data_IF_348779131238
#
_entry.id   IF_348779131238
#
_cell.length_a   1.000
_cell.length_b   1.000
_cell.length_c   1.000
_cell.angle_alpha   90.00
_cell.angle_beta   90.00
_cell.angle_gamma   90.00
#
_symmetry.space_group_name_H-M   'P 1'
#
loop_
_entity.id
_entity.type
_entity.pdbx_description
1 polymer ?
#
# COMPACT_ATOMS: atom_id res chain seq x y z
N UNK A 1 23.77 -11.62 -12.95
CA UNK A 1 23.50 -11.53 -11.38
C UNK A 1 21.77 -11.44 -11.26
N UNK A 2 21.45 -12.28 -10.08
CA UNK A 2 20.07 -12.03 -10.01
C UNK A 2 20.23 -11.00 -8.37
N UNK A 3 19.42 -10.50 -8.42
CA UNK A 3 19.06 -9.26 -6.98
C UNK A 3 18.22 -10.61 -6.00
N UNK A 4 19.07 -10.35 -4.57
CA UNK A 4 18.81 -11.30 -3.58
C UNK A 4 17.96 -10.55 -2.62
N UNK A 5 16.99 -10.89 -2.80
CA UNK A 5 16.00 -10.67 -1.32
C UNK A 5 15.47 -11.11 -0.38
N UNK A 6 15.69 -10.78 0.79
CA UNK A 6 15.29 -11.87 2.20
C UNK A 6 13.21 -10.31 2.20
N UNK A 7 13.05 -11.18 2.55
CA UNK A 7 11.05 -10.84 3.23
C UNK A 7 11.27 -10.91 4.65
N UNK A 8 10.84 -9.96 5.40
CA UNK A 8 10.65 -9.42 7.43
C UNK A 8 9.15 -9.63 7.16
N UNK A 9 8.55 -10.60 7.94
CA UNK A 9 7.78 -10.68 8.20
C UNK A 9 6.23 -11.70 6.61
N UNK A 10 5.90 -12.54 6.95
CA UNK A 10 5.34 -13.53 6.19
C UNK A 10 4.07 -13.69 6.60
N UNK A 11 2.95 -13.07 6.44
CA UNK A 11 1.25 -12.92 6.45
C UNK A 11 1.62 -12.72 5.12
N UNK A 12 -0.37 -11.74 4.43
CA UNK A 12 -0.65 -11.53 3.32
C UNK A 12 0.30 -11.53 2.45
N UNK A 13 0.80 -9.79 3.07
CA UNK A 13 2.18 -9.43 2.22
C UNK A 13 3.35 -9.75 1.84
N UNK A 14 3.96 -10.87 2.78
CA UNK A 14 5.13 -11.57 3.07
C UNK A 14 5.13 -12.60 1.63
N UNK A 15 3.70 -13.15 1.67
CA UNK A 15 3.27 -14.28 0.76
C UNK A 15 3.41 -13.43 -0.78
N UNK A 16 2.65 -12.43 -0.81
CA UNK A 16 2.48 -11.62 -1.71
C UNK A 16 3.88 -11.82 -2.69
N UNK A 17 4.66 -11.15 -1.90
CA UNK A 17 5.82 -10.72 -2.21
C UNK A 17 6.70 -11.85 -2.45
N UNK A 18 6.64 -13.14 -1.96
CA UNK A 18 7.32 -14.58 -2.70
C UNK A 18 7.00 -14.65 -3.75
N UNK A 19 5.69 -14.82 -4.07
CA UNK A 19 4.41 -15.14 -5.47
C UNK A 19 5.18 -14.04 -6.58
N UNK A 20 5.67 -12.74 -6.17
CA UNK A 20 5.41 -11.59 -7.10
C UNK A 20 7.25 -11.71 -7.58
N UNK A 21 8.11 -12.21 -6.50
CA UNK A 21 9.50 -12.50 -6.88
C UNK A 21 9.56 -13.63 -7.63
N UNK A 22 8.99 -14.84 -7.63
CA UNK A 22 8.84 -15.74 -8.64
C UNK A 22 8.49 -15.50 -10.21
N UNK A 23 7.49 -14.54 -10.22
CA UNK A 23 7.18 -13.52 -11.32
C UNK A 23 8.69 -13.08 -12.19
N UNK A 24 9.74 -12.64 -11.03
CA UNK A 24 10.72 -11.62 -12.03
C UNK A 24 11.98 -12.44 -12.13
N UNK A 25 12.32 -12.93 -13.22
CA UNK A 25 13.20 -13.65 -13.40
C UNK A 25 15.02 -12.95 -13.11
N UNK A 26 14.79 -11.92 -12.31
CA UNK A 26 15.93 -10.67 -12.40
C UNK A 26 16.66 -11.10 -11.36
N UNK A 27 15.62 -11.81 -10.08
CA UNK A 27 15.48 -11.98 -8.62
C UNK A 27 14.93 -13.11 -8.04
N UNK A 28 15.96 -13.23 -6.80
CA UNK A 28 15.75 -14.66 -6.25
C UNK A 28 15.25 -14.04 -4.53
N UNK A 29 13.98 -15.19 -4.41
CA UNK A 29 14.30 -15.48 -2.37
C UNK A 29 15.24 -16.47 -1.81
N UNK A 30 16.01 -15.44 -1.18
CA UNK A 30 17.23 -15.97 -0.15
C UNK A 30 16.54 -16.32 1.24
N UNK A 31 16.42 -15.35 1.76
CA UNK A 31 15.83 -15.75 2.98
C UNK A 31 13.86 -14.80 3.63
N UNK A 32 13.11 -15.62 4.50
CA UNK A 32 12.14 -14.96 5.19
C UNK A 32 12.61 -14.77 6.84
N UNK A 33 12.28 -13.88 7.42
CA UNK A 33 12.46 -13.52 8.42
C UNK A 33 10.80 -13.42 9.02
N UNK A 34 11.14 -14.52 10.40
CA UNK A 34 9.60 -14.41 10.77
C UNK A 34 9.69 -14.12 12.55
N UNK A 35 8.82 -13.59 13.21
CA UNK A 35 8.50 -14.10 14.93
C UNK A 35 8.10 -14.48 15.59
N UNK A 36 7.91 -15.71 14.90
CA UNK A 36 7.13 -17.02 14.92
C UNK A 36 8.18 -18.02 14.67
N UNK A 37 8.02 -19.44 15.44
CA UNK A 37 9.19 -20.38 15.21
C UNK A 37 9.71 -20.53 13.69
N UNK A 38 10.45 -20.36 13.16
CA UNK A 38 10.49 -20.63 12.04
C UNK A 38 9.93 -22.00 10.94
N UNK A 39 10.21 -22.94 12.06
CA UNK A 39 9.55 -24.25 11.31
C UNK A 39 8.20 -24.49 11.44
N UNK A 40 7.19 -23.70 11.73
CA UNK A 40 5.88 -23.05 11.89
C UNK A 40 5.06 -22.34 10.07
N UNK A 41 6.05 -21.77 9.68
CA UNK A 41 5.92 -20.66 8.78
C UNK A 41 6.56 -21.47 7.53
N UNK A 42 5.24 -22.06 6.96
CA UNK A 42 5.41 -22.40 5.34
C UNK A 42 5.68 -21.74 4.05
N UNK A 43 7.17 -21.89 3.88
CA UNK A 43 6.81 -20.98 2.76
C UNK A 43 6.87 -21.56 0.93
N UNK A 44 6.87 -21.07 0.07
CA UNK A 44 6.28 -22.01 -0.91
C UNK A 44 8.09 -21.96 -1.79
N UNK A 45 8.88 -21.41 -1.80
CA UNK A 45 10.01 -21.55 -2.20
C UNK A 45 11.09 -22.69 -2.08
N UNK A 46 11.47 -23.54 -2.70
CA UNK A 46 12.31 -24.50 -2.23
C UNK A 46 13.72 -24.74 -1.85
N UNK A 47 14.17 -22.75 -2.22
CA UNK A 47 15.26 -22.82 -1.81
C UNK A 47 15.55 -21.77 -0.97
N UNK A 48 14.83 -20.99 -0.38
CA UNK A 48 14.95 -19.94 0.25
C UNK A 48 14.95 -20.79 1.65
N UNK A 49 15.23 -19.99 2.87
CA UNK A 49 15.26 -20.46 3.73
C UNK A 49 14.39 -20.12 5.51
N UNK A 50 13.46 -19.71 5.91
CA UNK A 50 13.21 -18.95 7.13
C UNK A 50 13.92 -19.21 8.22
N UNK A 51 14.09 -17.57 8.76
CA UNK A 51 15.14 -17.88 9.91
C UNK A 51 13.86 -16.70 10.96
N UNK A 52 14.56 -17.04 12.47
CA UNK A 52 14.26 -16.25 12.94
C UNK A 52 14.41 -15.08 13.16
N UNK A 53 13.92 -13.88 13.23
CA UNK A 53 14.12 -12.21 12.91
C UNK A 53 15.25 -11.31 13.90
N UNK A 54 15.75 -12.33 14.47
CA UNK A 54 17.01 -12.22 15.63
C UNK A 54 18.50 -12.83 15.09
N UNK A 55 17.86 -13.88 14.35
CA UNK A 55 19.46 -14.19 12.56
C UNK A 55 19.59 -12.79 11.91
N UNK A 56 18.74 -12.15 11.61
CA UNK A 56 18.85 -11.16 10.44
C UNK A 56 20.00 -10.82 10.18
N UNK A 57 20.97 -10.36 11.10
CA UNK A 57 22.23 -9.67 10.85
C UNK A 57 23.34 -10.72 10.01
N UNK A 58 22.93 -12.13 10.38
CA UNK A 58 23.85 -13.32 9.69
C UNK A 58 23.97 -12.85 8.62
N UNK A 59 22.99 -12.36 7.95
CA UNK A 59 22.82 -12.63 6.53
C UNK A 59 23.07 -11.29 5.72
N UNK A 60 23.87 -10.37 6.37
CA UNK A 60 24.52 -9.16 5.94
C UNK A 60 25.78 -9.93 4.93
N UNK A 61 25.34 -9.08 3.92
CA UNK A 61 26.66 -9.54 2.27
C UNK A 61 25.94 -10.62 1.20
N UNK A 62 24.85 -11.51 2.33
CA UNK A 62 24.26 -12.46 0.97
C UNK A 62 22.68 -12.13 0.70
N UNK A 63 22.20 -10.94 1.55
CA UNK A 63 20.90 -10.08 0.59
C UNK A 63 21.23 -9.13 0.61
N UNK A 64 20.69 -8.82 -0.94
CA UNK A 64 21.06 -6.95 -1.29
C UNK A 64 19.75 -5.83 -1.03
N UNK A 65 18.51 -6.27 -1.06
CA UNK A 65 17.50 -5.74 -0.42
C UNK A 65 16.38 -6.80 0.20
N UNK A 66 15.64 -5.97 1.47
CA UNK A 66 14.56 -6.68 2.21
C UNK A 66 13.32 -6.09 1.97
N UNK A 67 12.47 -7.04 1.49
CA UNK A 67 11.26 -6.00 1.73
C UNK A 67 10.51 -6.43 3.09
N UNK A 68 9.95 -4.94 3.83
CA UNK A 68 9.33 -5.22 5.10
C UNK A 68 7.82 -5.42 5.15
N UNK A 69 7.56 -6.56 5.56
CA UNK A 69 6.19 -6.65 5.20
C UNK A 69 5.45 -6.81 6.53
N UNK A 70 6.22 -6.09 7.44
CA UNK A 70 4.95 -5.74 8.96
C UNK A 70 3.61 -4.78 8.77
N UNK A 71 3.10 -5.00 9.72
CA UNK A 71 1.98 -3.78 9.97
C UNK A 71 2.39 -2.22 10.44
N UNK A 72 1.78 -1.70 9.31
CA UNK A 72 1.93 0.03 9.39
C UNK A 72 2.05 0.53 10.16
N UNK A 73 1.26 0.50 11.31
CA UNK A 73 0.83 1.42 12.76
C UNK A 73 2.04 0.65 13.39
N UNK A 74 2.07 -0.86 13.68
CA UNK A 74 2.69 -1.31 14.89
C UNK A 74 4.10 -1.89 14.77
N UNK A 75 4.21 -2.02 13.56
CA UNK A 75 5.87 -2.80 13.48
C UNK A 75 7.02 -1.94 12.52
N UNK A 76 6.37 -1.35 11.63
CA UNK A 76 7.45 -0.59 10.39
C UNK A 76 8.09 0.48 11.23
N UNK A 77 7.31 1.02 12.01
CA UNK A 77 8.28 2.27 12.97
C UNK A 77 9.41 2.08 13.41
N UNK A 78 9.64 0.73 13.63
CA UNK A 78 10.23 0.07 14.29
C UNK A 78 11.50 -0.83 13.42
N UNK A 79 11.05 -1.38 13.14
CA UNK A 79 11.66 -2.44 12.19
C UNK A 79 12.16 -2.04 10.56
N UNK A 80 11.84 -0.73 10.05
CA UNK A 80 12.48 -0.32 8.76
C UNK A 80 14.01 0.56 9.71
N UNK A 81 13.68 1.55 10.44
CA UNK A 81 14.83 2.29 10.85
C UNK A 81 16.05 0.89 11.66
N UNK A 82 15.39 0.02 12.17
CA UNK A 82 16.61 -1.33 12.70
C UNK A 82 16.88 -1.76 11.46
N UNK A 83 16.11 -2.65 10.21
CA UNK A 83 16.99 -3.26 9.05
C UNK A 83 17.56 -2.40 8.39
N UNK A 84 17.16 -1.14 8.00
CA UNK A 84 17.96 -0.15 7.66
C UNK A 84 19.29 0.29 7.54
N UNK A 85 19.97 -0.52 9.00
CA UNK A 85 21.48 -0.25 9.27
C UNK A 85 22.37 -0.92 9.00
N UNK A 86 21.62 -2.39 8.19
CA UNK A 86 22.50 -3.69 7.89
C UNK A 86 22.17 -3.61 6.18
N UNK A 87 21.22 -3.64 6.12
CA UNK A 87 20.34 -3.88 4.41
C UNK A 87 19.83 -2.17 3.72
N UNK A 88 19.74 -2.18 2.68
CA UNK A 88 19.13 -1.68 1.72
C UNK A 88 17.43 -2.24 1.88
N UNK A 89 16.79 -1.62 1.95
CA UNK A 89 15.03 -2.02 2.81
C UNK A 89 13.89 -0.94 1.74
N UNK A 90 13.10 -1.99 1.64
CA UNK A 90 11.88 -1.29 0.86
C UNK A 90 10.79 -2.18 2.19
N UNK A 91 9.55 -0.89 2.03
CA UNK A 91 8.39 -1.09 2.98
C UNK A 91 7.59 -0.06 2.29
N UNK A 92 5.95 -0.91 3.25
CA UNK A 92 4.65 -0.51 2.66
C UNK A 92 3.79 0.86 3.38
N UNK A 93 5.16 1.65 4.34
CA UNK A 93 4.56 2.34 5.56
C UNK A 93 3.05 3.09 4.87
N UNK A 94 2.11 3.36 5.56
CA UNK A 94 0.68 3.90 4.63
C UNK A 94 0.52 5.11 6.03
N UNK A 95 0.84 5.00 6.89
CA UNK A 95 0.24 6.10 7.92
C UNK A 95 0.97 7.78 7.65
N UNK A 96 -0.09 8.12 6.77
CA UNK A 96 -0.03 9.18 5.64
C UNK A 96 0.50 10.26 6.33
N UNK A 97 0.21 10.51 8.05
CA UNK A 97 0.62 11.99 8.51
C UNK A 97 1.78 12.10 9.54
N UNK A 98 2.41 10.22 9.35
CA UNK A 98 3.94 10.19 10.07
C UNK A 98 4.96 9.78 8.93
N UNK A 99 4.66 10.10 7.80
CA UNK A 99 5.55 9.65 6.75
C UNK A 99 6.45 10.63 6.78
N UNK A 100 6.80 11.70 7.48
CA UNK A 100 7.90 12.53 7.19
C UNK A 100 8.90 12.35 8.50
N UNK A 101 8.00 11.87 9.61
CA UNK A 101 8.47 11.60 10.68
C UNK A 101 9.59 9.82 9.97
N UNK A 102 8.61 9.16 9.77
CA UNK A 102 9.25 7.87 9.50
C UNK A 102 10.18 7.90 8.32
N UNK A 103 10.33 9.15 7.93
CA UNK A 103 11.32 8.98 6.64
C UNK A 103 12.46 9.66 7.43
N UNK A 104 12.58 10.65 8.54
CA UNK A 104 13.42 11.07 8.85
C UNK A 104 14.10 10.01 9.72
N UNK A 105 13.52 9.19 10.51
CA UNK A 105 13.70 7.99 11.35
C UNK A 105 14.83 7.06 10.28
N UNK A 106 14.43 7.08 9.08
CA UNK A 106 14.92 5.21 8.33
C UNK A 106 16.35 6.29 7.58
N UNK A 107 16.26 7.55 7.21
CA UNK A 107 17.36 8.09 6.50
C UNK A 107 18.27 8.24 7.25
N UNK A 108 18.11 8.48 8.52
CA UNK A 108 19.49 8.96 9.45
C UNK A 108 19.61 6.74 9.81
N UNK A 109 19.27 6.25 10.09
CA UNK A 109 19.78 5.01 10.06
C UNK A 109 20.16 4.35 8.72
N UNK A 110 19.50 4.71 7.74
CA UNK A 110 20.29 3.87 6.46
C UNK A 110 21.43 4.53 6.27
N UNK A 111 21.74 6.39 6.33
CA UNK A 111 23.26 6.43 6.19
C UNK A 111 24.03 6.24 7.04
N UNK A 112 23.73 6.06 8.31
CA UNK A 112 24.98 5.36 9.33
C UNK A 112 25.37 3.89 8.96
N UNK A 113 23.83 2.76 8.03
CA UNK A 113 24.80 1.74 7.32
C UNK A 113 25.21 1.97 6.61
N UNK A 114 24.86 3.08 5.46
CA UNK A 114 25.79 3.14 4.44
C UNK A 114 24.70 2.74 3.05
N UNK A 115 23.44 2.02 3.66
CA UNK A 115 22.67 1.61 3.18
C UNK A 115 21.30 2.64 2.35
N UNK A 116 20.98 2.22 1.20
CA UNK A 116 19.45 2.54 0.56
C UNK A 116 18.24 2.12 0.71
N UNK A 117 17.21 2.61 1.86
CA UNK A 117 15.99 3.12 1.64
C UNK A 117 15.10 3.18 1.00
N UNK A 118 14.06 2.59 0.60
CA UNK A 118 12.65 3.16 0.08
C UNK A 118 11.16 2.72 0.72
N UNK A 119 10.98 4.20 1.63
CA UNK A 119 9.59 3.96 2.19
C UNK A 119 8.59 4.20 1.31
N UNK A 120 7.48 4.07 2.16
CA UNK A 120 5.75 4.40 1.70
C UNK A 120 5.58 3.61 0.19
N UNK A 121 5.86 2.58 -0.08
CA UNK A 121 5.83 2.03 -1.34
C UNK A 121 4.26 0.61 -1.32
N UNK A 122 3.39 1.21 -2.72
CA UNK A 122 2.32 0.56 -2.61
C UNK A 122 1.49 1.30 -3.44
N UNK A 123 0.24 0.94 -3.56
CA UNK A 123 -0.42 1.81 -4.82
C UNK A 123 -1.15 2.89 -4.11
N UNK A 124 -1.34 3.61 -2.74
CA UNK A 124 -1.45 4.81 -1.57
C UNK A 124 -1.10 4.48 -0.20
N UNK A 125 -0.19 5.28 0.14
CA UNK A 125 0.50 5.56 -0.48
C UNK A 125 1.44 5.00 -1.83
N UNK A 126 2.38 5.31 -3.05
CA UNK A 126 2.96 4.87 -3.82
C UNK A 126 2.42 5.23 -5.38
N UNK A 127 2.06 4.55 -5.81
CA UNK A 127 0.95 4.50 -7.34
C UNK A 127 0.57 5.54 -7.85
N UNK A 128 -0.51 6.07 -6.82
CA UNK A 128 -1.60 6.89 -6.47
C UNK A 128 -0.33 8.30 -6.34
N UNK A 129 0.52 8.09 -5.69
CA UNK A 129 1.41 9.31 -5.16
C UNK A 129 2.21 9.62 -6.68
N UNK A 130 2.69 8.91 -7.39
CA UNK A 130 3.33 9.43 -8.44
C UNK A 130 2.29 10.20 -9.35
N UNK A 131 1.06 9.78 -9.38
CA UNK A 131 0.38 10.09 -10.54
C UNK A 131 -0.42 11.65 -10.11
N UNK A 132 -0.14 11.45 -8.67
CA UNK A 132 -0.99 12.80 -8.47
C UNK A 132 0.02 14.21 -8.71
N UNK A 133 1.55 13.77 -8.27
CA UNK A 133 2.89 14.64 -9.05
C UNK A 133 2.77 14.73 -10.65
N UNK A 134 3.06 13.94 -11.77
CA UNK A 134 2.55 14.18 -12.51
C UNK A 134 1.45 14.73 -13.17
N UNK A 135 0.56 14.77 -12.30
CA UNK A 135 -0.69 15.43 -12.72
C UNK A 135 -1.08 17.01 -12.37
N UNK A 136 -0.07 17.25 -11.31
CA UNK A 136 0.12 18.24 -10.71
C UNK A 136 0.89 19.21 -11.28
N UNK A 137 2.25 18.19 -11.89
CA UNK A 137 3.20 19.36 -12.86
C UNK A 137 2.69 19.28 -13.84
N UNK A 138 1.69 18.90 -15.05
CA UNK A 138 1.47 19.31 -15.49
C UNK A 138 -0.10 20.25 -15.76
N UNK A 139 -0.89 19.98 -14.74
CA UNK A 139 -1.75 20.91 -14.89
C UNK A 139 -1.48 21.82 -13.48
N UNK A 140 -0.92 22.71 -13.24
CA UNK A 140 -0.09 23.28 -11.78
C UNK A 140 -1.50 24.19 -11.12
N UNK A 141 -2.42 24.88 -12.06
CA UNK A 141 -3.72 25.20 -11.75
C UNK A 141 -4.94 24.39 -11.32
N UNK A 142 -4.68 23.46 -11.52
CA UNK A 142 -6.01 22.61 -11.68
C UNK A 142 -6.12 22.07 -10.06
N UNK A 143 -6.71 21.17 -10.05
CA UNK A 143 -7.14 20.41 -8.91
C UNK A 143 -7.11 18.74 -8.39
N UNK A 144 -6.68 18.41 -7.77
CA UNK A 144 -6.41 16.66 -7.84
C UNK A 144 -7.51 16.36 -6.35
N UNK A 145 -8.00 14.96 -6.39
CA UNK A 145 -9.15 14.28 -5.82
C UNK A 145 -8.51 12.96 -6.12
N UNK A 146 -8.27 12.53 -4.65
CA UNK A 146 -8.80 10.98 -4.75
C UNK A 146 -9.77 10.57 -3.91
N UNK A 147 -10.13 9.75 -4.96
CA UNK A 147 -11.17 8.65 -4.24
C UNK A 147 -10.89 6.96 -4.40
N UNK A 148 -11.31 6.76 -2.86
CA UNK A 148 -10.94 5.07 -2.81
C UNK A 148 -12.40 4.39 -2.70
N UNK A 149 -11.82 3.21 -3.53
CA UNK A 149 -12.66 1.86 -3.46
C UNK A 149 -13.58 1.64 -4.69
N UNK A 150 -13.94 1.13 -5.39
CA UNK A 150 -14.89 -0.09 -3.92
C UNK A 150 -13.90 -0.59 -3.66
N UNK A 151 -13.76 -0.76 -2.51
CA UNK A 151 -12.65 -1.74 -1.67
C UNK A 151 -12.77 -1.92 0.15
N UNK A 152 -12.08 -2.66 0.28
CA UNK A 152 -12.19 -3.52 1.59
C UNK A 152 -11.03 -2.45 2.57
N UNK A 153 -11.53 -1.92 3.51
CA UNK A 153 -10.86 -1.05 4.37
C UNK A 153 -10.45 -2.25 5.75
N UNK A 154 -8.85 -2.93 6.39
CA UNK A 154 -8.58 -3.87 6.70
C UNK A 154 -9.01 -2.97 8.33
N UNK A 155 -8.19 -1.93 7.84
CA UNK A 155 -8.00 -1.00 9.28
C UNK A 155 -9.54 -0.87 9.74
N UNK A 156 -10.44 -0.21 9.28
CA UNK A 156 -12.08 -0.21 9.75
C UNK A 156 -12.76 -1.41 9.79
N UNK A 157 -12.15 -2.44 9.15
CA UNK A 157 -13.15 -3.83 9.69
C UNK A 157 -12.54 -4.07 11.00
N UNK A 158 -11.01 -4.34 11.36
CA UNK A 158 -10.71 -4.66 12.69
C UNK A 158 -10.80 -3.59 13.78
N UNK A 159 -11.06 -2.23 13.43
CA UNK A 159 -12.04 -1.39 14.39
C UNK A 159 -13.44 -1.94 14.55
N UNK A 160 -14.27 -2.12 13.84
CA UNK A 160 -15.81 -2.84 14.04
C UNK A 160 -16.03 -3.59 14.77
N UNK A 161 -14.48 -4.78 14.40
CA UNK A 161 -14.30 -6.49 15.13
C UNK A 161 -14.36 -6.48 16.58
N UNK A 162 -13.54 -5.31 17.21
CA UNK A 162 -12.99 -4.85 18.78
C UNK A 162 -14.48 -4.69 19.57
N UNK A 163 -15.48 -4.36 18.38
CA UNK A 163 -16.58 -3.77 19.54
C UNK A 163 -17.54 -5.09 20.01
N UNK A 164 -17.58 -5.29 21.29
CA UNK A 164 -18.33 -6.13 21.56
C UNK A 164 -19.35 -6.61 21.38
N UNK A 165 -19.57 -7.79 21.29
CA UNK A 165 -20.76 -8.64 20.74
C UNK A 165 -21.15 -8.91 19.21
N UNK A 166 -19.63 -8.46 18.34
CA UNK A 166 -18.99 -8.72 16.84
C UNK A 166 -18.45 -10.00 16.70
N UNK A 167 -18.84 -10.58 15.81
CA UNK A 167 -17.87 -11.82 15.63
C UNK A 167 -16.85 -11.60 14.64
N UNK A 168 -17.30 -10.70 13.39
CA UNK A 168 -16.67 -10.91 12.70
C UNK A 168 -17.05 -9.17 11.54
N UNK A 169 -16.68 -8.59 10.82
CA UNK A 169 -16.71 -7.51 9.92
C UNK A 169 -16.07 -7.26 8.73
N UNK A 170 -16.87 -6.83 7.99
CA UNK A 170 -15.71 -6.41 6.50
C UNK A 170 -16.77 -4.59 6.28
N UNK A 171 -15.97 -4.22 6.17
CA UNK A 171 -15.92 -2.22 5.67
C UNK A 171 -15.32 -2.25 4.30
N UNK A 172 -16.34 -1.78 3.15
CA UNK A 172 -16.07 -1.34 2.02
C UNK A 172 -16.50 0.34 2.31
N UNK A 173 -14.98 0.65 1.48
CA UNK A 173 -15.44 2.12 0.71
C UNK A 173 -15.91 2.39 -0.26
N UNK A 174 -16.58 2.97 -0.64
CA UNK A 174 -17.33 3.08 -2.18
C UNK A 174 -17.30 4.76 -2.72
N UNK A 175 -16.84 5.13 -3.38
CA UNK A 175 -16.90 6.37 -4.21
C UNK A 175 -18.29 7.05 -4.59
N UNK A 176 -18.61 7.73 -4.25
CA UNK A 176 -19.62 8.54 -4.68
C UNK A 176 -20.29 8.64 -5.77
N UNK A 177 -21.00 8.12 -6.86
CA UNK A 177 -20.84 8.51 -8.28
C UNK A 177 -21.30 9.61 -9.13
N UNK A 178 -22.00 11.09 -7.78
CA UNK A 178 -22.24 12.15 -7.95
C UNK A 178 -20.99 13.13 -7.93
N UNK A 179 -20.44 12.78 -7.01
CA UNK A 179 -18.96 13.21 -6.93
C UNK A 179 -17.85 13.13 -7.99
N UNK A 180 -17.36 11.48 -8.31
CA UNK A 180 -16.94 11.45 -9.46
C UNK A 180 -17.14 11.74 -10.56
N UNK A 181 -18.70 11.84 -10.98
CA UNK A 181 -19.37 12.39 -12.01
C UNK A 181 -18.89 14.21 -12.22
N UNK A 182 -19.21 15.02 -11.23
CA UNK A 182 -18.61 16.18 -11.10
C UNK A 182 -17.11 16.52 -11.45
N UNK A 183 -16.25 15.76 -10.76
CA UNK A 183 -15.16 16.08 -10.75
C UNK A 183 -14.39 15.60 -12.57
N UNK A 184 -15.21 14.57 -13.14
CA UNK A 184 -15.24 14.31 -14.03
C UNK A 184 -15.56 15.17 -15.36
N UNK A 185 -16.68 15.53 -14.96
CA UNK A 185 -17.10 17.10 -15.44
C UNK A 185 -16.11 18.30 -15.55
N UNK A 186 -15.27 18.16 -14.99
CA UNK A 186 -13.52 19.29 -14.58
C UNK A 186 -14.27 20.56 -13.94
N UNK A 187 -15.25 20.55 -13.08
CA UNK A 187 -15.60 21.85 -12.48
C UNK A 187 -15.22 21.44 -10.73
N UNK A 188 -14.29 21.31 -10.56
CA UNK A 188 -13.76 20.92 -9.32
C UNK A 188 -14.19 22.02 -7.94
N UNK A 189 -15.19 21.06 -8.04
CA UNK A 189 -16.13 21.55 -6.52
C UNK A 189 -15.27 20.98 -5.21
N UNK A 190 -15.61 21.89 -4.68
CA UNK A 190 -14.79 21.49 -2.82
C UNK A 190 -15.97 20.16 -2.28
N UNK A 191 -15.36 18.85 -1.88
CA UNK A 191 -15.98 18.08 -1.65
C UNK A 191 -15.59 18.06 -0.01
N UNK A 192 -16.55 17.39 0.85
CA UNK A 192 -15.88 16.83 2.23
C UNK A 192 -15.82 15.27 1.93
N UNK A 193 -15.12 14.84 2.92
CA UNK A 193 -15.36 13.32 2.58
C UNK A 193 -16.35 12.59 2.65
N UNK A 194 -17.54 13.16 3.67
CA UNK A 194 -18.99 12.55 3.30
C UNK A 194 -19.41 12.80 2.04
N UNK A 195 -18.87 13.84 1.11
CA UNK A 195 -19.64 13.90 -0.28
C UNK A 195 -18.76 13.45 -0.84
N UNK A 196 -17.71 12.39 -0.95
CA UNK A 196 -16.66 11.83 -1.38
C UNK A 196 -17.10 10.32 -1.03
N UNK A 197 -17.36 9.69 -0.36
CA UNK A 197 -17.40 8.54 -0.17
C UNK A 197 -18.67 7.83 0.95
N UNK A 198 -18.58 6.63 0.29
CA UNK A 198 -19.80 5.88 1.52
C UNK A 198 -19.16 5.03 2.22
N UNK A 199 -19.41 4.58 3.62
CA UNK A 199 -18.56 3.26 4.13
C UNK A 199 -20.15 2.46 4.29
N UNK A 200 -19.43 1.24 3.70
CA UNK A 200 -20.60 0.28 3.37
C UNK A 200 -20.04 -0.69 4.42
N UNK A 201 -20.33 -1.24 6.13
CA UNK A 201 -20.26 -2.09 6.65
C UNK A 201 -20.78 -3.82 6.86
N UNK A 202 -20.57 -4.79 6.75
CA UNK A 202 -21.07 -5.97 6.70
C UNK A 202 -20.55 -6.62 8.15
N UNK A 203 -21.72 -7.11 8.98
CA UNK A 203 -21.23 -7.24 10.36
C UNK A 203 -21.78 -8.49 10.68
N UNK A 204 -21.16 -9.93 11.51
CA UNK A 204 -21.41 -10.45 11.81
C UNK A 204 -21.57 -10.69 13.22
N UNK A 205 -23.14 -10.45 13.95
CA UNK A 205 -23.35 -10.14 15.42
C UNK A 205 -23.08 -11.81 15.76
N UNK A 206 -22.49 -12.17 17.59
CA UNK A 206 -22.59 -13.06 18.25
C UNK A 206 -24.55 -13.08 18.58
N UNK A 207 -24.62 -14.01 19.04
CA UNK A 207 -26.08 -14.20 19.20
C UNK A 207 -26.18 -13.56 20.74
N UNK A 208 -27.33 -13.58 20.56
CA UNK A 208 -28.15 -12.06 21.78
C UNK A 208 -27.78 -10.88 21.90
N UNK A 209 -26.45 -10.34 20.80
CA UNK A 209 -25.76 -8.89 20.54
C UNK A 209 -26.72 -8.13 20.57
N UNK A 210 -27.24 -6.55 20.73
CA UNK A 210 -27.83 -5.75 21.22
C UNK A 210 -27.05 -5.01 19.47
N UNK A 211 -27.98 -5.15 18.61
CA UNK A 211 -27.66 -4.94 17.01
C UNK A 211 -27.48 -3.17 16.91
N UNK A 212 -28.71 -2.91 17.63
CA UNK A 212 -29.03 -1.15 17.52
C UNK A 212 -27.68 -0.22 17.99
N UNK A 213 -27.16 -1.33 19.25
CA UNK A 213 -25.92 -0.61 20.25
C UNK A 213 -24.80 -0.67 18.88
N UNK A 214 -25.01 -2.14 18.89
CA UNK A 214 -23.79 -2.11 17.82
C UNK A 214 -23.91 -1.15 16.43
N UNK A 215 -24.63 -1.02 15.48
CA UNK A 215 -24.64 -0.05 14.94
C UNK A 215 -24.55 1.19 15.24
N UNK A 216 -24.95 1.91 16.36
CA UNK A 216 -24.73 3.30 16.92
C UNK A 216 -23.57 3.35 17.12
N UNK A 217 -22.66 2.37 18.01
CA UNK A 217 -21.42 2.47 17.91
C UNK A 217 -20.22 2.66 16.53
N UNK A 218 -21.10 1.90 15.40
CA UNK A 218 -20.14 1.91 14.14
C UNK A 218 -20.36 3.08 13.53
N UNK A 219 -21.20 3.78 13.35
CA UNK A 219 -21.88 4.99 12.75
C UNK A 219 -20.77 6.38 13.30
N UNK A 220 -21.10 6.35 14.89
CA UNK A 220 -20.69 7.32 15.52
C UNK A 220 -19.22 7.41 16.11
N UNK A 221 -18.60 6.37 15.66
CA UNK A 221 -17.04 6.00 15.96
C UNK A 221 -15.95 6.79 15.37
N UNK A 222 -15.20 8.19 16.12
CA UNK A 222 -14.50 9.10 16.02
C UNK A 222 -13.19 8.81 14.49
N UNK A 223 -13.16 9.25 14.12
CA UNK A 223 -12.20 9.03 13.19
C UNK A 223 -11.99 7.88 11.86
N UNK A 224 -13.14 6.91 11.75
CA UNK A 224 -13.49 5.95 11.26
C UNK A 224 -14.61 6.30 10.39
N UNK A 225 -15.92 6.39 11.30
CA UNK A 225 -17.34 6.46 10.39
C UNK A 225 -17.60 7.73 11.06
N UNK A 226 -17.70 8.63 11.62
CA UNK A 226 -18.68 9.42 12.02
C UNK A 226 -18.38 10.73 11.29
N UNK A 227 -17.34 11.45 10.28
CA UNK A 227 -17.71 11.65 9.38
C UNK A 227 -17.64 11.68 7.64
N UNK A 228 -18.72 10.03 8.04
CA UNK A 228 -18.90 9.51 6.71
C UNK A 228 -20.58 9.26 7.00
N UNK A 229 -21.28 9.15 5.79
CA UNK A 229 -22.20 8.25 5.45
C UNK A 229 -21.98 6.62 5.80
N UNK A 230 -22.78 6.30 6.63
CA UNK A 230 -22.52 4.63 7.28
C UNK A 230 -23.49 3.83 6.67
N UNK A 231 -23.55 3.20 6.37
CA UNK A 231 -24.84 1.77 6.09
C UNK A 231 -24.20 0.48 6.84
N UNK A 232 -25.01 -0.24 8.06
CA UNK A 232 -24.83 -1.54 8.37
C UNK A 232 -25.80 -2.13 8.37
N UNK A 233 -24.75 -3.70 7.29
CA UNK A 233 -25.87 -4.44 6.96
C UNK A 233 -25.41 -5.77 8.34
N UNK A 234 -25.96 -6.00 9.14
CA UNK A 234 -26.36 -7.72 10.19
C UNK A 234 -26.32 -8.66 8.80
N UNK A 235 -25.80 -9.83 8.45
CA UNK A 235 -25.28 -11.38 8.10
C UNK A 235 -24.77 -12.27 9.35
N UNK A 236 -25.26 -13.13 7.96
CA UNK A 236 -24.54 -14.61 8.39
C UNK A 236 -23.41 -14.78 8.28
N UNK A 237 -22.41 -15.48 9.07
CA UNK A 237 -21.21 -16.00 9.34
C UNK A 237 -20.74 -16.46 7.58
N UNK A 238 -22.02 -17.39 7.15
CA UNK A 238 -21.58 -18.03 5.89
C UNK A 238 -21.88 -17.11 4.73
N UNK A 239 -22.41 -15.74 5.07
CA UNK A 239 -23.33 -15.19 3.74
C UNK A 239 -21.37 -13.95 3.83
N UNK A 240 -20.86 -13.78 4.89
CA UNK A 240 -19.20 -13.62 5.18
C UNK A 240 -18.71 -14.11 4.48
N UNK A 241 -18.31 -15.31 4.69
CA UNK A 241 -17.54 -16.36 3.99
C UNK A 241 -17.58 -16.37 2.35
N UNK A 242 -19.25 -16.41 1.72
CA UNK A 242 -19.42 -16.49 0.88
C UNK A 242 -19.13 -15.14 -0.44
N UNK A 243 -19.61 -14.17 0.27
CA UNK A 243 -19.79 -13.17 -0.09
C UNK A 243 -18.66 -12.02 0.04
N UNK A 244 -17.95 -12.01 0.94
CA UNK A 244 -16.84 -10.92 1.32
C UNK A 244 -15.51 -11.95 1.66
N UNK A 245 -15.04 -12.63 1.43
CA UNK A 245 -14.07 -13.34 1.91
C UNK A 245 -12.78 -12.53 0.90
N UNK A 246 -13.07 -11.70 -0.12
CA UNK A 246 -11.79 -11.57 -0.63
C UNK A 246 -11.46 -9.95 0.21
N UNK A 247 -10.66 -9.47 -0.56
CA UNK A 247 -9.70 -7.93 -0.23
C UNK A 247 -9.97 -7.23 -1.66
N UNK A 248 -10.67 -6.84 -2.13
CA UNK A 248 -10.46 -6.22 -3.34
C UNK A 248 -10.14 -4.84 -2.82
N UNK A 249 -10.00 -3.94 -3.82
CA UNK A 249 -9.53 -2.56 -3.80
C UNK A 249 -9.25 -1.49 -4.81
N UNK A 250 -9.01 -0.07 -4.40
CA UNK A 250 -8.59 0.04 -5.35
C UNK A 250 -9.38 1.93 -5.81
N UNK A 251 -9.32 2.45 -6.33
CA UNK A 251 -9.83 3.86 -6.89
C UNK A 251 -9.25 4.18 -7.93
N UNK A 252 -9.31 6.11 -7.69
CA UNK A 252 -9.00 6.79 -9.09
C UNK A 252 -8.42 8.30 -8.16
N UNK A 253 -7.27 8.29 -8.90
CA UNK A 253 -6.95 9.35 -8.93
C UNK A 253 -7.08 10.65 -9.98
N UNK A 254 -7.67 11.96 -10.02
CA UNK A 254 -8.42 12.75 -10.62
C UNK A 254 -8.17 13.91 -10.40
N UNK A 255 -7.18 14.71 -11.70
CA UNK A 255 -6.64 15.73 -11.76
C UNK A 255 -7.39 16.94 -12.73
N UNK A 256 -8.50 17.68 -12.47
CA UNK A 256 -8.76 18.82 -13.28
C UNK A 256 -8.27 20.26 -13.40
N UNK A 257 -8.11 20.30 -14.47
CA UNK A 257 -6.93 21.83 -14.54
C UNK A 257 -7.46 22.61 -16.33
N UNK A 258 -7.09 23.83 -16.31
CA UNK A 258 -7.01 24.18 -17.52
C UNK A 258 -5.92 24.48 -18.27
N UNK A 259 -6.08 24.84 -19.42
CA UNK A 259 -5.01 24.96 -20.17
C UNK A 259 -5.46 26.53 -21.79
N UNK A 260 -4.53 26.96 -22.29
CA UNK A 260 -5.04 28.46 -23.04
C UNK A 260 -4.68 29.68 -22.58
N UNK A 261 -4.83 30.58 -23.13
CA UNK A 261 -4.06 31.90 -22.58
C UNK A 261 -5.39 32.51 -21.68
N UNK A 262 -6.53 32.22 -21.83
CA UNK A 262 -7.92 32.61 -21.19
C UNK A 262 -8.51 31.51 -20.57
N UNK A 263 -7.29 30.42 -20.23
CA UNK A 263 -8.05 28.99 -19.28
C UNK A 263 -9.21 28.53 -20.05
N UNK A 264 -9.29 28.68 -21.46
CA UNK A 264 -10.70 27.98 -22.17
C UNK A 264 -10.82 26.72 -22.53
N UNK A 265 -9.77 25.78 -22.05
CA UNK A 265 -9.37 24.20 -22.41
C UNK A 265 -9.83 23.42 -21.39
N UNK A 266 -10.50 23.00 -21.15
CA UNK A 266 -10.56 21.39 -20.19
C UNK A 266 -9.92 20.55 -20.06
N UNK A 267 -9.46 20.14 -19.44
CA UNK A 267 -8.33 19.09 -19.28
C UNK A 267 -8.52 18.63 -17.79
N UNK A 268 -8.56 16.90 -17.88
CA UNK A 268 -8.93 16.09 -17.05
C UNK A 268 -7.16 14.72 -17.03
N UNK A 269 -7.28 14.74 -16.44
CA UNK A 269 -6.19 13.42 -15.88
C UNK A 269 -6.76 12.21 -15.43
N UNK A 270 -6.83 11.10 -15.46
CA UNK A 270 -7.24 10.15 -14.74
C UNK A 270 -6.63 8.93 -14.68
N UNK A 271 -6.31 8.24 -13.64
CA UNK A 271 -5.31 7.47 -13.41
C UNK A 271 -6.19 6.46 -12.14
N UNK A 272 -6.78 5.03 -12.69
CA UNK A 272 -7.35 4.19 -12.45
C UNK A 272 -6.91 2.73 -11.51
N UNK A 273 -7.03 2.54 -10.86
CA UNK A 273 -6.90 1.09 -9.95
C UNK A 273 -7.82 0.05 -9.87
N UNK A 274 -8.04 -0.85 -10.28
CA UNK A 274 -9.36 -2.37 -9.85
C UNK A 274 -7.96 -3.71 -9.49
N UNK A 275 -7.87 -3.52 -8.09
CA UNK A 275 -7.08 -4.41 -7.48
C UNK A 275 -8.28 -6.26 -6.80
N UNK A 276 -8.42 -7.21 -7.54
CA UNK A 276 -8.92 -8.03 -6.78
C UNK A 276 -8.53 -8.55 -5.94
N UNK A 277 -7.00 -8.42 -5.39
CA UNK A 277 -5.98 -8.20 -3.83
C UNK A 277 -5.27 -7.43 -3.73
N UNK A 278 -5.66 -6.28 -2.63
CA UNK A 278 -4.79 -5.24 -2.17
C UNK A 278 -3.65 -5.78 -2.07
N UNK A 279 -3.08 -7.22 -1.19
CA UNK A 279 -1.92 -7.52 -0.15
C UNK A 279 -1.30 -7.56 -1.61
N UNK A 280 -1.66 -8.59 -2.75
CA UNK A 280 -0.71 -9.32 -3.68
C UNK A 280 -0.18 -7.83 -4.68
N UNK A 281 -1.10 -7.29 -4.82
CA UNK A 281 -0.92 -6.01 -6.02
C UNK A 281 0.19 -5.27 -5.02
N UNK A 282 -0.19 -4.70 -3.81
CA UNK A 282 0.93 -4.06 -3.20
C UNK A 282 2.50 -4.67 -3.19
N UNK A 283 2.09 -6.42 -2.81
CA UNK A 283 3.44 -6.73 -3.26
C UNK A 283 4.73 -7.10 -4.81
N UNK A 284 3.97 -6.02 -5.67
CA UNK A 284 4.12 -6.46 -6.87
C UNK A 284 4.93 -4.81 -7.22
N UNK A 285 4.52 -4.23 -6.70
CA UNK A 285 4.75 -2.95 -6.11
C UNK A 285 5.97 -2.58 -5.61
N UNK A 286 6.09 -3.18 -4.33
CA UNK A 286 6.83 -3.38 -3.29
C UNK A 286 8.66 -3.81 -4.31
N UNK A 287 8.18 -5.10 -5.05
CA UNK A 287 9.29 -6.13 -5.95
C UNK A 287 9.76 -5.00 -6.74
N UNK A 288 8.55 -4.29 -7.27
CA UNK A 288 9.29 -3.63 -8.23
C UNK A 288 10.79 -2.06 -7.64
N UNK A 289 10.08 -1.99 -6.70
CA UNK A 289 10.58 -0.65 -5.44
C UNK A 289 12.11 -1.04 -5.37
N UNK A 290 12.39 -2.41 -5.04
CA UNK A 290 12.94 -3.39 -4.81
C UNK A 290 14.37 -3.44 -5.68
N UNK A 291 13.89 -3.66 -6.99
CA UNK A 291 14.81 -3.69 -8.00
C UNK A 291 15.35 -2.50 -8.51
N UNK A 292 14.21 -1.26 -8.12
CA UNK A 292 14.87 0.52 -8.29
C UNK A 292 16.13 0.94 -7.08
N UNK A 293 15.87 0.37 -6.02
CA UNK A 293 16.57 0.27 -4.75
C UNK A 293 17.56 -0.42 -4.92
N UNK A 294 17.78 -1.94 -5.43
CA UNK A 294 19.39 -2.34 -6.11
C UNK A 294 19.86 -1.23 -6.76
N UNK A 295 19.17 -1.00 -8.03
CA UNK A 295 19.96 -0.14 -8.86
C UNK A 295 20.50 0.94 -8.19
N UNK A 296 20.04 1.98 -7.95
CA UNK A 296 19.98 3.35 -7.03
C UNK A 296 20.73 2.86 -6.20
N UNK A 297 21.25 2.00 -5.37
CA UNK A 297 22.44 1.36 -4.74
C UNK A 297 23.72 1.42 -4.98
N UNK A 298 23.62 0.51 -5.87
CA UNK A 298 24.79 0.24 -7.08
C UNK A 298 25.66 1.50 -7.69
N UNK A 299 24.68 2.90 -7.86
CA UNK A 299 25.11 3.81 -8.56
C UNK A 299 25.66 5.09 -7.16
N UNK A 300 25.62 4.06 -5.97
CA UNK A 300 26.35 4.95 -5.10
C UNK A 300 24.76 5.80 -3.92
N UNK A 301 23.89 5.98 -4.54
CA UNK A 301 22.67 6.05 -3.61
C UNK A 301 22.97 6.03 -2.23
N UNK A 302 22.49 6.37 -1.11
CA UNK A 302 22.43 6.43 0.04
C UNK A 302 21.16 6.98 0.92
N UNK A 303 20.93 6.71 1.77
CA UNK A 303 19.73 7.40 2.68
C UNK A 303 18.12 6.67 2.37
N UNK A 304 17.14 7.60 3.04
CA UNK A 304 16.22 7.32 3.07
C UNK A 304 15.02 8.07 1.24
N UNK A 305 14.44 7.14 0.51
CA UNK A 305 13.71 7.83 -0.73
C UNK A 305 12.52 7.05 0.08
N UNK A 306 11.69 7.81 -1.77
CA UNK A 306 10.10 7.31 -2.10
C UNK A 306 9.89 7.24 -3.16
N UNK A 307 8.85 6.42 -3.49
CA UNK A 307 8.28 6.41 -5.08
C UNK A 307 8.56 7.79 -6.12
N UNK A 308 8.80 9.34 -5.04
CA UNK A 308 8.87 10.49 -5.95
C UNK A 308 10.24 10.28 -6.57
N UNK A 309 11.16 9.62 -5.83
CA UNK A 309 13.13 9.93 -6.11
C UNK A 309 13.48 8.62 -7.08
N UNK A 310 12.12 7.54 -7.64
CA UNK A 310 12.55 6.15 -8.33
C UNK A 310 12.24 6.76 -9.92
N UNK A 311 13.43 7.00 -10.65
CA UNK A 311 13.89 7.02 -12.47
C UNK A 311 12.59 5.54 -12.85
N UNK A 312 11.41 6.46 -13.64
CA UNK A 312 10.42 5.25 -13.94
C UNK A 312 11.44 4.07 -14.29
N UNK A 313 12.14 4.05 -15.27
CA UNK A 313 12.94 2.88 -15.98
C UNK A 313 13.64 1.90 -14.85
N UNK A 314 14.28 2.25 -13.73
CA UNK A 314 14.89 1.30 -12.49
C UNK A 314 13.65 0.44 -12.29
N UNK A 315 11.98 0.78 -11.93
CA UNK A 315 10.96 -0.33 -12.08
C UNK A 315 11.14 -1.43 -12.46
N UNK A 316 11.30 -1.91 -14.24
CA UNK A 316 10.88 -2.47 -15.18
C UNK A 316 12.58 -3.48 -14.48
N UNK A 317 12.39 -4.87 -15.15
CA UNK A 317 13.15 -5.46 -15.85
C UNK A 317 13.88 -5.51 -16.95
N UNK A 318 13.19 -4.75 -17.72
CA UNK A 318 13.65 -4.49 -19.02
C UNK A 318 14.80 -3.24 -19.41
N UNK A 319 16.21 -3.48 -20.50
CA UNK A 319 16.62 -2.71 -20.51
C UNK A 319 16.06 -1.11 -20.99
N UNK A 320 17.07 -0.30 -20.92
CA UNK A 320 16.81 1.17 -21.34
C UNK A 320 16.22 1.41 -22.95
N UNK A 321 17.20 0.55 -23.78
CA UNK A 321 16.55 0.13 -24.69
C UNK A 321 15.45 -0.47 -25.30
N UNK A 322 15.10 -1.38 -24.51
CA UNK A 322 13.78 -2.28 -25.08
C UNK A 322 12.93 -1.31 -24.45
N UNK A 323 12.99 -0.56 -23.36
CA UNK A 323 11.98 0.71 -23.07
C UNK A 323 11.53 1.47 -23.94
N UNK A 324 12.70 2.30 -24.48
CA UNK A 324 12.35 2.84 -25.91
C UNK A 324 11.54 2.77 -26.76
N UNK A 325 12.23 1.38 -26.87
CA UNK A 325 11.67 0.53 -28.13
C UNK A 325 10.11 1.17 -28.32
N UNK A 326 9.59 0.29 -26.85
CA UNK A 326 8.09 0.16 -26.80
C UNK A 326 7.14 0.70 -26.11
N UNK A 327 7.93 1.83 -25.49
CA UNK A 327 7.18 2.75 -24.60
C UNK A 327 7.02 4.26 -25.13
N UNK A 328 7.93 4.22 -26.29
CA UNK A 328 8.27 5.70 -27.18
C UNK A 328 7.74 5.50 -28.14
#
# INVERSE_FOLDING_TARGET
MSIRIGIVGYGNLGRGVECAIAQNPDMELVAVFTRRPPETVKILSQTATVYHIDDIQNMVGKIDVMILCGGSATDLPHQTPMVAKFFSVIDSFDTHAKIPEHFANVDASAREGGNLAVISCGWDPGMFSINRLYAEAILPEGKGYTFWGKGVSQGHSDAIRRIEGVADAKQYTIPKENALSAVRGGTNPELSTREKHLRECFVVAKEGADLARIENEIVTMPNYFADYDTIVHFITAEEMKRDHSGIPHGGFVIHAGKTGKDKENTNIIEYSLKLDSNPEFTSSVLVSCARAAYRMKQEGLMGCKTILDIPPSYLSPASGEDLRKRLL
#
